data_IF_358599029131
#
_entry.id   IF_358599029131
#
_cell.length_a   1.000
_cell.length_b   1.000
_cell.length_c   1.000
_cell.angle_alpha   90.00
_cell.angle_beta   90.00
_cell.angle_gamma   90.00
#
_symmetry.space_group_name_H-M   'P 1'
#
loop_
_entity.id
_entity.type
_entity.pdbx_description
1 polymer ?
#
# COMPACT_ATOMS: atom_id res chain seq x y z
N UNK A 1 -9.90 12.68 -14.48
CA UNK A 1 -10.16 13.62 -13.61
C UNK A 1 -10.48 13.04 -12.22
N UNK A 2 -11.88 12.23 -12.85
CA UNK A 2 -12.66 11.70 -11.81
C UNK A 2 -12.24 10.90 -10.76
N UNK A 3 -11.24 10.25 -11.22
CA UNK A 3 -10.72 8.91 -10.55
C UNK A 3 -9.78 9.52 -9.24
N UNK A 4 -9.30 10.46 -9.57
CA UNK A 4 -8.36 11.52 -8.17
C UNK A 4 -9.22 11.62 -6.91
N UNK A 5 -10.86 12.17 -7.09
CA UNK A 5 -11.44 12.55 -6.65
C UNK A 5 -11.87 11.48 -5.49
N UNK A 6 -12.40 10.11 -6.31
CA UNK A 6 -12.97 8.84 -5.89
C UNK A 6 -11.70 8.45 -4.67
N UNK A 7 -10.49 8.32 -4.83
CA UNK A 7 -9.37 8.14 -3.77
C UNK A 7 -9.15 8.92 -3.08
N UNK A 8 -9.78 9.57 -3.24
CA UNK A 8 -9.05 11.21 -2.00
C UNK A 8 -9.06 10.86 -1.07
N UNK A 9 -10.24 10.39 -0.10
CA UNK A 9 -10.71 9.82 0.78
C UNK A 9 -9.93 8.52 1.59
N UNK A 10 -9.21 7.94 0.81
CA UNK A 10 -8.59 6.82 0.94
C UNK A 10 -7.27 6.98 1.66
N UNK A 11 -6.44 8.44 1.96
CA UNK A 11 -5.39 8.38 2.71
C UNK A 11 -5.95 9.02 3.91
N UNK A 12 -7.53 8.82 4.52
CA UNK A 12 -8.15 9.17 5.38
C UNK A 12 -7.94 8.11 6.24
N UNK A 13 -8.66 6.61 5.54
CA UNK A 13 -8.81 5.16 5.59
C UNK A 13 -7.24 4.38 6.49
N UNK A 14 -6.64 4.84 5.56
CA UNK A 14 -5.26 4.00 6.09
C UNK A 14 -4.61 4.73 7.21
N UNK A 15 -5.08 6.07 7.27
CA UNK A 15 -4.09 7.01 8.15
C UNK A 15 -4.96 6.22 9.68
N UNK A 16 -5.91 6.12 9.64
CA UNK A 16 -6.94 5.64 10.46
C UNK A 16 -6.34 4.17 11.16
N UNK A 17 -6.09 3.39 10.20
CA UNK A 17 -5.29 2.57 10.68
C UNK A 17 -3.77 2.22 11.76
N UNK A 18 -3.12 3.41 11.93
CA UNK A 18 -1.87 3.43 12.83
C UNK A 18 -0.84 2.29 12.36
N UNK A 19 -1.02 0.92 12.01
CA UNK A 19 -0.42 -0.03 11.76
C UNK A 19 0.64 -0.12 10.69
N UNK A 20 1.38 -0.11 10.15
CA UNK A 20 2.30 0.53 8.84
C UNK A 20 3.11 1.72 8.84
N UNK A 21 3.32 1.69 7.75
CA UNK A 21 4.05 2.69 7.15
C UNK A 21 5.51 3.06 8.02
N UNK A 22 6.35 3.65 6.34
CA UNK A 22 8.09 3.86 6.88
C UNK A 22 8.32 4.88 7.89
N UNK A 23 9.29 4.97 8.75
CA UNK A 23 9.40 5.73 9.71
C UNK A 23 10.88 6.84 8.26
N UNK A 24 10.75 7.71 8.20
CA UNK A 24 11.65 8.64 7.41
C UNK A 24 12.08 10.06 8.53
N UNK A 25 12.86 9.76 9.14
CA UNK A 25 13.21 10.68 10.68
C UNK A 25 11.97 10.71 11.36
N UNK A 26 11.40 12.26 11.13
CA UNK A 26 10.57 12.51 12.43
C UNK A 26 9.03 12.41 11.44
N UNK A 27 8.57 11.82 10.37
CA UNK A 27 7.83 11.92 9.45
C UNK A 27 7.44 10.27 9.16
N UNK A 28 6.09 9.69 9.43
CA UNK A 28 6.07 8.63 8.83
C UNK A 28 4.98 8.45 7.67
N UNK A 29 5.88 7.95 6.39
CA UNK A 29 5.00 8.21 5.53
C UNK A 29 4.58 6.29 4.80
N UNK A 30 2.51 6.59 4.89
CA UNK A 30 1.87 5.00 4.86
C UNK A 30 2.01 4.95 3.29
N UNK A 31 1.53 6.13 2.50
CA UNK A 31 1.12 5.88 0.91
C UNK A 31 1.92 6.93 0.26
N UNK A 32 2.07 6.17 -1.12
CA UNK A 32 2.63 7.50 -2.24
C UNK A 32 1.49 7.23 -3.53
N UNK A 33 0.78 7.76 -3.44
CA UNK A 33 -0.20 8.16 -4.83
C UNK A 33 0.61 8.84 -6.04
N UNK A 34 -0.07 8.53 -7.40
CA UNK A 34 0.81 8.81 -8.77
C UNK A 34 -0.18 8.71 -9.72
N UNK A 35 -1.30 9.40 -10.33
CA UNK A 35 -1.98 9.43 -11.01
C UNK A 35 -3.19 8.43 -10.65
N UNK A 36 -3.27 6.80 -11.08
CA UNK A 36 -3.53 5.84 -11.13
C UNK A 36 -3.26 4.55 -10.69
N UNK A 37 -2.00 4.52 -10.08
CA UNK A 37 -1.06 4.18 -8.85
C UNK A 37 -1.03 4.15 -7.90
N UNK A 38 -0.88 3.20 -6.90
CA UNK A 38 -0.79 3.75 -5.64
C UNK A 38 0.07 2.66 -4.74
N UNK A 39 0.94 3.21 -3.79
CA UNK A 39 2.26 2.46 -3.35
C UNK A 39 1.73 2.28 -2.29
N UNK A 40 1.76 1.65 -1.37
CA UNK A 40 1.79 1.14 0.16
C UNK A 40 3.21 0.96 0.57
N UNK A 41 3.78 1.45 2.21
CA UNK A 41 5.23 1.03 2.24
C UNK A 41 5.16 0.84 4.16
N UNK A 42 5.62 -0.17 4.58
CA UNK A 42 5.64 -0.35 6.03
C UNK A 42 7.28 -0.77 6.28
N UNK A 43 7.81 -0.43 7.35
CA UNK A 43 8.67 -1.22 7.55
C UNK A 43 9.19 -2.70 8.29
N UNK A 44 7.67 -3.18 8.65
CA UNK A 44 7.47 -4.36 8.85
C UNK A 44 6.47 -5.12 7.70
N UNK A 45 6.79 -6.17 7.61
CA UNK A 45 6.30 -7.20 6.46
C UNK A 45 4.60 -7.44 7.33
N UNK A 46 3.90 -7.62 8.63
CA UNK A 46 3.13 -7.92 8.90
C UNK A 46 2.30 -6.20 8.91
N UNK A 47 2.78 -5.24 8.95
CA UNK A 47 2.00 -3.94 8.66
C UNK A 47 1.91 -3.88 7.25
N UNK A 48 2.76 -3.92 6.18
CA UNK A 48 2.16 -4.16 4.56
C UNK A 48 0.89 -5.03 4.79
N UNK A 49 1.38 -6.39 4.92
CA UNK A 49 -0.02 -7.13 5.34
C UNK A 49 -0.94 -6.69 5.34
N UNK A 50 -1.15 -5.82 6.57
CA UNK A 50 -2.67 -4.80 7.02
C UNK A 50 -3.04 -3.81 6.05
N UNK A 51 -2.12 -3.16 5.86
CA UNK A 51 -2.13 -1.99 4.83
C UNK A 51 -2.36 -2.84 3.50
N UNK A 52 -2.41 -3.64 2.94
CA UNK A 52 -2.83 -4.30 1.93
C UNK A 52 -4.32 -4.79 1.89
N UNK A 53 -4.57 -5.23 3.28
CA UNK A 53 -5.93 -6.03 3.49
C UNK A 53 -6.97 -4.84 3.81
N UNK A 54 -6.69 -4.08 4.01
CA UNK A 54 -7.65 -2.55 4.48
C UNK A 54 -7.29 -1.96 2.88
N UNK A 55 -6.50 -1.23 2.26
CA UNK A 55 -7.00 -1.12 0.98
C UNK A 55 -7.57 -1.69 0.05
N UNK A 56 -7.48 -3.27 0.07
CA UNK A 56 -8.80 -4.35 -0.73
C UNK A 56 -10.08 -3.94 -0.37
N UNK A 57 -9.98 -4.00 1.00
CA UNK A 57 -11.74 -3.35 1.79
C UNK A 57 -12.13 -2.02 1.29
N UNK A 58 -11.09 -1.17 1.75
CA UNK A 58 -11.91 0.32 0.98
C UNK A 58 -11.72 0.24 -0.39
N UNK A 59 -10.89 -0.39 -1.55
CA UNK A 59 -12.03 -0.74 -2.78
C UNK A 59 -13.04 -1.33 -3.43
N UNK A 60 -13.17 -2.61 -2.32
CA UNK A 60 -14.31 -3.13 -2.66
C UNK A 60 -15.77 -2.23 -2.07
N UNK A 61 -15.45 -1.82 -0.73
CA UNK A 61 -16.35 -0.47 -0.44
C UNK A 61 -16.87 0.40 -1.71
N UNK A 62 -15.48 0.65 -2.42
CA UNK A 62 -16.46 1.87 -3.62
C UNK A 62 -16.42 1.04 -5.06
N UNK A 63 -16.75 -0.20 -4.97
CA UNK A 63 -16.46 -1.18 -5.99
C UNK A 63 -15.82 -1.37 -7.15
N UNK A 64 -14.13 -0.99 -6.47
CA UNK A 64 -12.47 -1.18 -6.88
C UNK A 64 -12.56 -2.42 -6.98
N UNK A 65 -12.02 -3.00 -8.11
CA UNK A 65 -11.10 -4.36 -7.54
C UNK A 65 -9.57 -4.23 -7.58
N UNK A 66 -8.66 -4.30 -6.94
CA UNK A 66 -7.07 -4.30 -6.56
C UNK A 66 -6.78 -5.53 -8.08
N UNK A 67 -5.98 -4.91 -9.10
CA UNK A 67 -5.61 -5.92 -9.64
C UNK A 67 -4.21 -6.21 -9.39
N UNK A 68 -4.53 -7.82 -9.19
CA UNK A 68 -3.48 -8.68 -8.44
C UNK A 68 -1.96 -8.77 -9.33
N UNK A 69 -2.64 -9.13 -10.58
CA UNK A 69 -1.34 -9.59 -11.79
C UNK A 69 -0.78 -8.22 -11.72
N UNK A 70 -0.81 -6.77 -11.59
CA UNK A 70 -0.31 -5.94 -11.56
C UNK A 70 0.12 -5.31 -10.15
N UNK A 71 -0.50 -5.56 -9.01
CA UNK A 71 0.01 -5.40 -7.75
C UNK A 71 1.66 -6.55 -7.46
N UNK A 72 2.38 -5.77 -7.36
CA UNK A 72 3.83 -6.56 -6.92
C UNK A 72 4.50 -5.92 -5.62
N UNK A 73 4.31 -7.14 -4.45
CA UNK A 73 4.83 -6.48 -3.14
C UNK A 73 6.66 -6.64 -3.17
N UNK A 74 7.48 -5.84 -2.80
CA UNK A 74 8.68 -5.59 -2.89
C UNK A 74 9.07 -5.36 -1.40
N UNK A 75 10.39 -5.95 -1.22
CA UNK A 75 10.69 -5.60 -0.31
C UNK A 75 12.07 -5.39 -0.04
N UNK A 76 12.84 -4.53 0.78
CA UNK A 76 14.02 -3.75 0.57
C UNK A 76 14.77 -4.13 1.39
N UNK A 77 15.88 -4.70 1.44
CA UNK A 77 16.68 -5.04 2.49
C UNK A 77 18.36 -4.15 1.72
N UNK A 78 19.04 -3.85 2.94
CA UNK A 78 20.47 -3.47 2.77
C UNK A 78 21.32 -5.00 2.19
N UNK A 79 21.63 -4.86 0.98
CA UNK A 79 22.60 -5.78 0.15
C UNK A 79 22.32 -7.50 0.64
N UNK A 80 21.12 -8.25 0.09
CA UNK A 80 20.46 -9.17 -0.21
C UNK A 80 20.28 -9.17 -2.48
N UNK A 81 20.28 -9.98 -2.71
CA UNK A 81 19.88 -9.91 -4.12
C UNK A 81 18.39 -10.08 -4.20
N UNK A 82 17.91 -9.55 -5.56
CA UNK A 82 16.40 -9.50 -5.82
C UNK A 82 16.00 -11.01 -5.79
N UNK A 83 14.85 -11.30 -4.44
CA UNK A 83 14.28 -12.32 -4.75
C UNK A 83 13.14 -12.56 -5.89
N UNK A 84 13.11 -13.98 -6.32
CA UNK A 84 12.25 -14.14 -7.68
C UNK A 84 10.53 -14.15 -6.69
N UNK A 85 9.74 -13.62 -7.58
CA UNK A 85 8.37 -13.43 -6.93
C UNK A 85 7.79 -14.04 -6.22
N UNK A 86 7.67 -13.46 -5.22
CA UNK A 86 6.50 -14.32 -3.61
C UNK A 86 5.74 -14.41 -3.86
N UNK A 87 4.59 -15.04 -4.37
CA UNK A 87 3.52 -15.58 -4.40
C UNK A 87 2.88 -15.45 -2.72
N UNK A 88 1.74 -14.18 -2.40
CA UNK A 88 1.05 -13.99 -1.10
C UNK A 88 -0.15 -14.85 -0.99
N UNK A 89 -0.65 -15.34 -1.70
CA UNK A 89 -1.68 -16.44 -1.65
C UNK A 89 -2.09 -17.47 -0.55
#
# INVERSE_FOLDING_TARGET
>A
MLFNILIADIEGDIEKGRWGGLKLKDRKIYTLMYADDIVVMAEEEHGVKALVSRLERYLDRKGLELNVEKTKVMRFRKGGGRKKKIDWR
#
